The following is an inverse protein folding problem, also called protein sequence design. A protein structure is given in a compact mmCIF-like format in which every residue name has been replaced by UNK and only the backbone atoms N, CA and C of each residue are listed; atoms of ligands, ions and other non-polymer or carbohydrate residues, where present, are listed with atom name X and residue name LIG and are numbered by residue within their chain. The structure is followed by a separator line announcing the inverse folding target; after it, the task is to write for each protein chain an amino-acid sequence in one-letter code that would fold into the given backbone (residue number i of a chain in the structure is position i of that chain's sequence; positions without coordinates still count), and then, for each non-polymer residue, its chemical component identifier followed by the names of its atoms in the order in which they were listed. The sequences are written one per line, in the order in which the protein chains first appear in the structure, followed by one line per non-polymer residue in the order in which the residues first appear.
data_IF_040814113652
#
_entry.id   IF_040814113652
#
_cell.length_a   1.000
_cell.length_b   1.000
_cell.length_c   1.000
_cell.angle_alpha   90.00
_cell.angle_beta   90.00
_cell.angle_gamma   90.00
#
_symmetry.space_group_name_H-M   'P 1'
#
loop_
_entity.id
_entity.type
_entity.pdbx_description
1 polymer ?
#
# COMPACT_ATOMS: atom_id res chain seq x y z
N UNK A 1 -100.32 -45.42 36.71
CA UNK A 1 -99.95 -44.18 36.19
C UNK A 1 -98.24 -44.34 35.98
N UNK A 2 -97.07 -44.82 35.01
CA UNK A 2 -97.28 -44.67 33.41
C UNK A 2 -96.63 -43.04 33.62
N UNK A 3 -95.50 -43.14 32.13
CA UNK A 3 -94.48 -43.42 31.92
C UNK A 3 -93.91 -42.55 31.96
N UNK A 4 -92.23 -43.46 31.78
CA UNK A 4 -90.83 -43.67 31.15
C UNK A 4 -89.78 -42.36 31.25
N UNK A 5 -89.05 -41.89 31.85
CA UNK A 5 -88.11 -41.05 31.46
C UNK A 5 -86.64 -41.54 29.98
N UNK A 6 -87.35 -42.89 29.77
CA UNK A 6 -86.15 -43.24 28.41
C UNK A 6 -85.82 -42.54 27.30
N UNK A 7 -86.81 -41.41 26.72
CA UNK A 7 -86.30 -40.60 25.66
C UNK A 7 -85.37 -39.82 26.07
N UNK A 8 -85.47 -38.92 27.14
CA UNK A 8 -84.23 -38.10 27.18
C UNK A 8 -83.10 -37.98 27.43
N UNK A 9 -82.68 -39.56 27.82
CA UNK A 9 -81.73 -40.67 28.32
C UNK A 9 -80.51 -40.79 27.24
N UNK A 10 -81.41 -41.26 25.85
CA UNK A 10 -81.30 -41.30 24.27
C UNK A 10 -80.23 -40.08 23.47
N UNK A 11 -81.18 -39.65 24.03
CA UNK A 11 -80.51 -38.07 23.40
C UNK A 11 -79.58 -37.52 23.98
N UNK A 12 -79.25 -37.91 25.34
CA UNK A 12 -78.54 -37.52 25.86
C UNK A 12 -76.76 -38.10 25.76
N UNK A 13 -77.36 -39.49 25.44
CA UNK A 13 -76.09 -40.20 24.97
C UNK A 13 -75.97 -40.27 23.28
N UNK A 14 -76.78 -39.32 22.36
CA UNK A 14 -76.35 -39.31 21.07
C UNK A 14 -75.54 -38.24 20.80
N UNK A 15 -76.49 -36.93 21.88
CA UNK A 15 -75.27 -35.75 21.61
C UNK A 15 -73.80 -35.93 21.87
N UNK A 16 -73.37 -36.41 23.27
CA UNK A 16 -72.29 -36.95 23.61
C UNK A 16 -71.41 -38.30 22.83
N UNK A 17 -72.05 -39.25 21.80
CA UNK A 17 -71.86 -39.62 20.92
C UNK A 17 -71.05 -39.23 19.65
N UNK A 18 -72.03 -37.43 19.33
CA UNK A 18 -71.70 -36.17 18.27
C UNK A 18 -70.98 -35.66 18.57
N UNK A 19 -70.58 -35.28 20.25
CA UNK A 19 -69.35 -34.58 20.60
C UNK A 19 -68.25 -35.23 20.27
N UNK A 20 -67.64 -36.58 20.98
CA UNK A 20 -66.83 -37.61 20.89
C UNK A 20 -66.25 -37.56 19.08
N UNK A 21 -67.51 -37.83 18.56
CA UNK A 21 -66.89 -38.08 17.16
C UNK A 21 -66.10 -36.73 16.27
N UNK A 22 -66.86 -35.79 16.69
CA UNK A 22 -66.25 -34.61 16.01
C UNK A 22 -65.16 -33.46 16.55
N UNK A 23 -64.26 -34.13 18.07
CA UNK A 23 -63.55 -34.27 18.52
C UNK A 23 -62.48 -35.26 17.79
N UNK A 24 -63.07 -36.25 17.64
CA UNK A 24 -61.75 -37.03 16.60
C UNK A 24 -61.41 -36.86 15.31
N UNK A 25 -62.24 -36.03 14.44
CA UNK A 25 -61.99 -35.56 13.05
C UNK A 25 -61.24 -34.10 13.20
N UNK A 26 -61.20 -33.89 14.15
CA UNK A 26 -60.80 -32.28 14.71
C UNK A 26 -59.03 -32.93 14.78
N UNK A 27 -58.37 -34.20 15.14
CA UNK A 27 -57.06 -35.14 15.13
C UNK A 27 -56.26 -35.55 14.10
N UNK A 28 -57.14 -35.49 13.20
CA UNK A 28 -57.12 -36.02 11.67
C UNK A 28 -56.27 -34.95 10.65
N UNK A 29 -56.41 -33.56 11.11
CA UNK A 29 -56.05 -32.61 10.06
C UNK A 29 -55.30 -31.58 10.71
N UNK A 30 -53.94 -32.16 11.61
CA UNK A 30 -53.04 -30.96 12.10
C UNK A 30 -52.44 -31.42 10.70
N UNK A 31 -52.05 -30.57 9.63
CA UNK A 31 -51.28 -31.37 8.77
C UNK A 31 -50.00 -30.38 9.53
N UNK A 32 -48.59 -31.07 10.09
CA UNK A 32 -47.76 -29.91 10.58
C UNK A 32 -47.16 -29.58 9.17
N UNK A 33 -46.83 -27.98 9.75
CA UNK A 33 -45.82 -27.09 8.79
C UNK A 33 -44.70 -27.79 8.67
N UNK A 34 -44.75 -27.79 7.20
CA UNK A 34 -43.11 -28.39 6.52
C UNK A 34 -42.53 -27.33 7.36
N UNK A 35 -41.40 -27.62 7.97
CA UNK A 35 -40.23 -26.59 8.45
C UNK A 35 -40.27 -25.47 7.37
N UNK A 36 -40.28 -24.55 7.81
CA UNK A 36 -39.91 -22.80 6.61
C UNK A 36 -38.82 -23.60 6.50
N UNK A 37 -38.15 -23.81 6.10
CA UNK A 37 -36.34 -23.23 5.59
C UNK A 37 -36.34 -22.19 4.86
N UNK A 38 -35.98 -21.08 6.10
CA UNK A 38 -36.04 -19.81 5.53
C UNK A 38 -34.71 -20.35 4.48
N UNK A 39 -35.03 -20.38 3.22
CA UNK A 39 -33.81 -19.84 2.19
C UNK A 39 -34.06 -18.50 2.00
N UNK A 40 -32.25 -18.37 2.94
CA UNK A 40 -31.63 -17.16 3.25
C UNK A 40 -31.70 -16.36 1.60
N UNK A 41 -32.07 -15.31 1.22
CA UNK A 41 -31.75 -14.38 0.09
C UNK A 41 -30.26 -14.69 0.19
N UNK A 42 -29.81 -14.97 -1.42
CA UNK A 42 -28.77 -14.58 -1.82
C UNK A 42 -27.48 -14.19 -1.31
N UNK A 43 -28.20 -12.49 -1.21
CA UNK A 43 -27.66 -11.36 -0.46
C UNK A 43 -27.05 -11.65 0.95
N UNK A 44 -28.15 -12.16 1.58
CA UNK A 44 -27.97 -12.42 3.32
C UNK A 44 -26.43 -13.38 3.32
N UNK A 45 -26.55 -14.62 2.54
CA UNK A 45 -25.39 -15.84 2.29
C UNK A 45 -24.10 -14.73 2.14
N UNK A 46 -24.33 -14.18 0.93
CA UNK A 46 -23.34 -13.18 0.10
C UNK A 46 -22.49 -11.95 1.34
N UNK A 47 -23.51 -11.51 2.28
CA UNK A 47 -22.96 -10.88 3.10
C UNK A 47 -22.16 -11.69 4.21
N UNK A 48 -22.88 -13.08 4.71
CA UNK A 48 -22.15 -13.65 5.60
C UNK A 48 -20.55 -14.50 5.21
N UNK A 49 -20.27 -14.86 3.75
CA UNK A 49 -19.08 -14.91 3.29
C UNK A 49 -18.55 -13.25 3.20
N UNK A 50 -18.88 -12.84 3.01
CA UNK A 50 -17.79 -11.49 3.31
C UNK A 50 -17.31 -11.44 4.61
N UNK A 51 -17.79 -11.49 5.60
CA UNK A 51 -17.75 -11.41 7.50
C UNK A 51 -16.94 -12.76 7.53
N UNK A 52 -17.23 -13.83 7.07
CA UNK A 52 -16.18 -14.70 7.10
C UNK A 52 -14.73 -14.30 6.65
N UNK A 53 -14.52 -13.82 5.24
CA UNK A 53 -13.39 -13.93 4.74
C UNK A 53 -12.84 -12.72 5.03
N UNK A 54 -13.74 -11.59 6.08
CA UNK A 54 -12.94 -10.48 6.51
C UNK A 54 -11.73 -11.09 8.16
N UNK A 55 -12.80 -12.07 8.27
CA UNK A 55 -12.21 -12.90 10.45
C UNK A 55 -10.91 -13.55 9.64
N UNK A 56 -10.93 -14.46 8.48
CA UNK A 56 -9.83 -14.86 7.96
C UNK A 56 -9.10 -13.74 7.73
N UNK A 57 -8.94 -13.18 6.84
CA UNK A 57 -7.99 -11.91 6.59
C UNK A 57 -7.38 -11.58 7.89
N UNK A 58 -8.28 -11.09 8.93
CA UNK A 58 -7.67 -10.18 10.25
C UNK A 58 -6.94 -11.84 10.60
N UNK A 59 -7.24 -13.24 11.21
CA UNK A 59 -6.22 -14.48 11.30
C UNK A 59 -4.92 -14.37 10.41
N UNK A 60 -4.50 -13.70 9.46
CA UNK A 60 -3.74 -14.13 8.04
C UNK A 60 -4.20 -15.30 7.26
N UNK A 61 -5.29 -16.06 7.25
CA UNK A 61 -5.44 -16.89 6.21
C UNK A 61 -6.00 -16.34 5.73
N UNK A 62 -4.56 -15.98 4.38
CA UNK A 62 -5.31 -15.65 3.16
C UNK A 62 -5.91 -16.34 2.11
N UNK A 63 -5.39 -17.51 1.95
CA UNK A 63 -5.90 -18.15 0.86
C UNK A 63 -7.64 -18.60 1.25
N UNK A 64 -7.44 -18.79 2.67
CA UNK A 64 -9.14 -19.44 2.93
C UNK A 64 -10.28 -18.09 2.86
N UNK A 65 -9.58 -16.50 3.53
CA UNK A 65 -10.04 -15.38 3.11
C UNK A 65 -10.53 -15.38 1.57
N UNK A 66 -9.72 -15.73 0.30
CA UNK A 66 -9.61 -15.46 -1.00
C UNK A 66 -10.97 -16.24 -0.71
N UNK A 67 -11.08 -17.46 -0.71
CA UNK A 67 -11.80 -18.63 -1.41
C UNK A 67 -13.17 -18.23 -0.54
N UNK A 68 -13.39 -17.53 0.79
CA UNK A 68 -14.84 -17.13 0.99
C UNK A 68 -15.60 -15.64 0.32
N UNK A 69 -14.52 -14.89 -0.22
CA UNK A 69 -15.04 -13.76 -0.68
C UNK A 69 -15.17 -14.49 -2.19
N UNK A 70 -14.33 -15.11 -2.62
CA UNK A 70 -14.52 -15.68 -4.31
C UNK A 70 -16.35 -16.20 -4.30
N UNK A 71 -16.47 -16.66 -3.01
CA UNK A 71 -18.21 -16.79 -2.74
C UNK A 71 -18.75 -15.63 -3.17
N UNK A 72 -18.60 -14.82 -2.53
CA UNK A 72 -19.37 -13.28 -2.55
C UNK A 72 -19.57 -13.03 -4.15
N UNK A 73 -18.78 -13.15 -5.01
CA UNK A 73 -18.34 -12.80 -6.30
C UNK A 73 -19.10 -13.55 -7.12
N UNK A 74 -19.71 -14.89 -6.83
CA UNK A 74 -20.59 -15.80 -7.35
C UNK A 74 -22.35 -15.48 -7.11
N UNK A 75 -22.37 -15.05 -5.41
CA UNK A 75 -23.56 -15.04 -5.08
C UNK A 75 -24.47 -13.63 -5.10
N UNK A 76 -23.62 -12.69 -5.90
CA UNK A 76 -24.18 -11.07 -5.74
C UNK A 76 -23.32 -10.71 -7.38
N UNK A 77 -23.40 -11.04 -8.25
CA UNK A 77 -22.55 -10.54 -9.41
C UNK A 77 -22.99 -9.01 -9.76
N UNK A 78 -22.33 -8.03 -9.93
CA UNK A 78 -22.42 -6.69 -10.64
C UNK A 78 -23.64 -6.30 -9.26
N UNK A 79 -23.12 -6.21 -7.94
CA UNK A 79 -24.41 -5.60 -6.78
C UNK A 79 -23.07 -5.69 -6.03
N UNK A 80 -23.90 -4.54 -4.72
CA UNK A 80 -22.62 -5.12 -3.62
C UNK A 80 -23.13 -6.58 -2.75
N UNK A 81 -22.70 -7.29 -1.87
CA UNK A 81 -21.40 -6.42 -1.25
C UNK A 81 -19.86 -7.51 -2.63
N UNK A 82 -20.42 -7.60 -3.62
CA UNK A 82 -18.79 -7.97 -4.40
C UNK A 82 -18.02 -6.76 -4.94
N UNK A 83 -18.33 -5.28 -4.31
CA UNK A 83 -17.25 -4.33 -4.64
C UNK A 83 -16.39 -4.18 -3.28
N UNK A 84 -16.88 -4.80 -2.33
CA UNK A 84 -16.06 -5.10 -1.16
C UNK A 84 -15.04 -6.05 -1.05
N UNK A 85 -15.67 -7.66 -1.75
CA UNK A 85 -15.24 -8.43 -1.42
C UNK A 85 -13.74 -8.61 -2.87
N UNK A 86 -14.08 -7.70 -3.93
CA UNK A 86 -13.08 -7.27 -5.07
C UNK A 86 -12.18 -6.74 -4.36
N UNK A 87 -12.69 -5.78 -3.68
CA UNK A 87 -11.30 -4.74 -2.56
C UNK A 87 -10.84 -5.49 -1.73
N UNK A 88 -10.94 -6.52 -0.99
CA UNK A 88 -10.37 -7.54 0.05
C UNK A 88 -9.75 -8.40 -1.03
N UNK A 89 -10.11 -9.13 -1.62
CA UNK A 89 -9.13 -9.75 -2.35
C UNK A 89 -7.52 -9.17 -3.09
N UNK A 90 -7.88 -7.66 -3.57
CA UNK A 90 -6.56 -6.84 -4.12
C UNK A 90 -6.20 -6.58 -2.56
N UNK A 91 -6.43 -5.90 -1.82
CA UNK A 91 -5.65 -5.77 -0.62
C UNK A 91 -4.85 -7.40 -0.14
N UNK A 92 -5.71 -8.64 -0.11
CA UNK A 92 -4.56 -9.52 0.04
C UNK A 92 -3.56 -9.85 -0.61
N UNK A 93 -4.02 -9.49 -1.96
CA UNK A 93 -2.92 -9.93 -2.91
C UNK A 93 -1.41 -8.52 -2.88
N UNK A 94 -2.27 -7.48 -2.15
CA UNK A 94 -1.04 -6.77 -2.27
C UNK A 94 -0.02 -7.21 -0.26
N UNK A 95 -0.96 -7.90 0.74
CA UNK A 95 -0.54 -7.87 1.70
C UNK A 95 1.11 -8.22 1.81
N UNK A 96 2.15 -7.53 2.36
CA UNK A 96 3.78 -8.23 2.67
C UNK A 96 3.77 -9.37 3.27
N UNK A 97 2.77 -9.58 3.97
CA UNK A 97 3.12 -10.96 4.98
C UNK A 97 2.25 -11.90 4.14
N UNK A 98 1.54 -11.76 3.10
CA UNK A 98 1.08 -13.29 2.04
C UNK A 98 2.62 -13.42 1.13
N UNK A 99 2.36 -14.89 1.53
CA UNK A 99 3.77 -15.67 0.78
C UNK A 99 3.36 -15.42 -0.72
N UNK A 100 1.91 -15.93 -1.22
CA UNK A 100 1.62 -15.44 -2.59
C UNK A 100 1.41 -13.94 -2.51
N UNK A 101 1.58 -13.27 -1.95
CA UNK A 101 1.14 -11.67 -3.21
C UNK A 101 2.09 -11.43 -4.39
N UNK A 102 0.76 -10.86 -5.04
CA UNK A 102 0.80 -10.24 -6.19
C UNK A 102 0.72 -9.14 -6.26
N UNK A 103 1.65 -7.89 -6.49
CA UNK A 103 0.98 -6.54 -7.01
C UNK A 103 0.41 -6.13 -8.29
N UNK A 104 1.20 -7.00 -9.15
CA UNK A 104 0.28 -6.81 -10.39
C UNK A 104 -1.23 -7.01 -10.35
N UNK A 105 -1.80 -8.97 -9.91
CA UNK A 105 -3.02 -8.98 -9.71
C UNK A 105 -3.81 -8.22 -8.85
N UNK A 106 -3.33 -7.53 -7.75
CA UNK A 106 -3.92 -6.72 -7.02
C UNK A 106 -4.58 -5.54 -7.66
N UNK A 107 -3.62 -5.07 -8.52
CA UNK A 107 -4.08 -3.68 -9.23
C UNK A 107 -4.95 -4.33 -10.10
N UNK A 108 -4.78 -5.10 -10.57
CA UNK A 108 -5.63 -5.77 -11.85
C UNK A 108 -7.16 -5.74 -11.33
N UNK A 109 -7.12 -6.46 -9.82
CA UNK A 109 -8.46 -6.96 -8.87
C UNK A 109 -8.75 -4.96 -8.52
N UNK A 110 -7.97 -3.66 -8.52
CA UNK A 110 -8.46 -2.46 -8.09
C UNK A 110 -9.25 -2.17 -9.40
N UNK A 111 -8.54 -1.91 -10.10
CA UNK A 111 -8.87 -1.43 -11.65
C UNK A 111 -10.62 -2.36 -12.03
N UNK A 112 -10.24 -3.40 -12.01
CA UNK A 112 -11.99 -4.24 -12.16
C UNK A 112 -12.95 -3.46 -11.49
N UNK A 113 -12.46 -3.41 -9.98
CA UNK A 113 -13.82 -2.68 -9.16
C UNK A 113 -14.15 -1.77 -9.65
N UNK A 114 -12.65 -0.43 -9.89
CA UNK A 114 -13.24 0.87 -10.64
C UNK A 114 -13.77 1.05 -11.26
N UNK A 115 -13.87 -0.08 -12.37
CA UNK A 115 -14.80 -0.05 -13.70
C UNK A 115 -15.85 -0.85 -13.67
N UNK A 116 -16.29 -1.54 -12.70
CA UNK A 116 -17.56 -2.56 -12.37
C UNK A 116 -18.16 -1.08 -11.65
N UNK A 117 -17.94 -0.80 -10.52
CA UNK A 117 -18.30 -0.23 -9.24
C UNK A 117 -18.13 1.28 -9.12
N UNK A 118 -17.50 1.88 -10.21
CA UNK A 118 -17.49 3.66 -9.80
C UNK A 118 -17.81 4.45 -8.57
N UNK A 119 -19.22 3.90 -8.24
CA UNK A 119 -19.90 4.56 -7.38
C UNK A 119 -19.73 4.60 -5.99
N UNK A 120 -18.75 3.08 -6.13
CA UNK A 120 -18.99 2.52 -4.90
C UNK A 120 -17.97 3.67 -3.88
N UNK A 121 -18.52 3.87 -2.46
CA UNK A 121 -18.01 4.18 -1.59
C UNK A 121 -16.20 3.87 -1.17
N UNK A 122 -15.45 2.35 -1.77
CA UNK A 122 -14.24 2.59 -1.80
C UNK A 122 -13.83 2.80 -2.99
N UNK A 123 -14.06 3.22 -3.93
CA UNK A 123 -13.37 3.81 -5.56
C UNK A 123 -12.11 4.69 -5.14
N UNK A 124 -12.68 5.57 -4.23
CA UNK A 124 -11.13 6.17 -4.24
C UNK A 124 -10.06 5.87 -3.17
N UNK A 125 -10.19 4.96 -2.31
CA UNK A 125 -9.19 4.16 -1.72
C UNK A 125 -8.27 3.67 -2.79
N UNK A 126 -9.24 2.32 -3.39
CA UNK A 126 -8.68 1.83 -4.58
C UNK A 126 -7.83 2.43 -6.08
N UNK A 127 -8.34 3.53 -6.19
CA UNK A 127 -7.53 4.56 -7.04
C UNK A 127 -5.82 4.95 -6.10
N UNK A 128 -6.09 5.25 -4.88
CA UNK A 128 -5.17 5.21 -4.02
C UNK A 128 -4.23 4.24 -4.10
N UNK A 129 -4.49 2.70 -3.97
CA UNK A 129 -3.80 1.46 -3.63
C UNK A 129 -3.08 1.27 -4.34
N UNK A 130 -4.03 1.93 -6.22
CA UNK A 130 -2.96 1.23 -7.27
C UNK A 130 -2.36 2.31 -7.51
N UNK A 131 -2.40 3.49 -7.31
CA UNK A 131 -1.09 4.31 -7.19
C UNK A 131 0.40 3.99 -6.36
N UNK A 132 -0.45 3.24 -5.47
CA UNK A 132 0.74 2.79 -3.83
C UNK A 132 1.80 1.36 -4.64
N UNK A 133 0.43 0.69 -5.04
CA UNK A 133 1.43 -0.43 -5.82
C UNK A 133 1.61 -0.48 -7.33
N UNK A 134 1.94 0.83 -7.60
CA UNK A 134 1.47 1.11 -8.67
C UNK A 134 3.60 1.42 -8.92
N UNK A 135 3.50 2.43 -8.33
CA UNK A 135 5.50 2.86 -7.44
C UNK A 135 5.83 2.28 -6.97
N UNK A 136 5.56 1.70 -5.97
CA UNK A 136 5.98 0.08 -5.43
C UNK A 136 6.65 -0.53 -6.77
N UNK A 137 5.85 -1.39 -7.61
CA UNK A 137 6.15 -1.87 -8.44
C UNK A 137 7.28 -1.15 -9.51
N UNK A 138 7.48 0.12 -9.47
CA UNK A 138 8.37 0.96 -10.24
C UNK A 138 9.47 1.55 -9.78
N UNK A 139 9.82 1.54 -8.08
CA UNK A 139 10.75 1.63 -7.56
C UNK A 139 11.50 0.18 -7.42
N UNK A 140 10.60 -0.92 -6.94
CA UNK A 140 11.42 -2.55 -6.87
C UNK A 140 12.47 -2.33 -8.48
N UNK A 141 11.55 -2.21 -9.65
CA UNK A 141 12.53 -2.24 -10.86
C UNK A 141 13.79 -0.63 -10.93
N UNK A 142 13.65 0.26 -10.50
CA UNK A 142 14.82 1.44 -9.84
C UNK A 142 15.99 1.25 -9.45
N UNK A 143 15.57 0.58 -8.10
CA UNK A 143 16.33 -0.48 -6.77
C UNK A 143 17.47 -1.21 -8.00
N UNK A 144 16.84 -2.20 -8.85
CA UNK A 144 17.17 -2.93 -9.31
C UNK A 144 18.58 -2.69 -10.05
N UNK A 145 18.26 -1.56 -11.00
CA UNK A 145 18.73 -0.53 -11.88
C UNK A 145 20.13 -0.10 -11.43
N UNK A 146 19.43 0.30 -10.30
CA UNK A 146 20.67 1.49 -8.87
C UNK A 146 21.75 0.25 -8.78
N UNK A 147 21.04 -0.67 -7.95
CA UNK A 147 22.13 -1.96 -7.88
C UNK A 147 23.09 -2.64 -8.89
N UNK A 148 22.82 -2.47 -10.30
CA UNK A 148 23.69 -3.25 -10.65
C UNK A 148 24.77 -1.87 -11.44
N UNK A 149 24.07 -0.32 -11.03
CA UNK A 149 25.06 0.56 -11.10
C UNK A 149 26.13 0.35 -10.29
N UNK A 150 25.49 0.18 -9.00
CA UNK A 150 26.82 0.50 -7.91
C UNK A 150 27.41 -0.71 -7.95
N UNK A 151 27.34 -1.63 -8.50
CA UNK A 151 27.93 -2.94 -8.93
C UNK A 151 28.87 -3.10 -10.21
N UNK A 152 28.88 -2.49 -11.15
CA UNK A 152 29.88 -1.95 -11.89
C UNK A 152 30.48 -0.62 -11.90
N UNK A 153 29.95 -0.04 -10.63
CA UNK A 153 31.06 1.04 -9.91
C UNK A 153 32.38 0.68 -9.23
N UNK A 154 31.73 -0.08 -8.16
CA UNK A 154 32.60 -1.28 -7.33
C UNK A 154 34.23 -1.99 -8.35
N UNK A 155 32.87 -2.40 -9.11
CA UNK A 155 33.89 -3.60 -10.33
C UNK A 155 35.45 -2.49 -10.75
N UNK A 156 34.63 -1.32 -11.49
CA UNK A 156 35.72 0.06 -12.17
C UNK A 156 36.41 0.80 -10.72
N UNK A 157 35.99 0.73 -9.30
CA UNK A 157 36.83 0.87 -7.97
C UNK A 157 38.38 0.20 -7.96
N UNK A 158 37.59 -0.96 -7.98
CA UNK A 158 38.68 -2.39 -7.65
C UNK A 158 39.86 -2.45 -8.51
N UNK A 159 39.15 -2.18 -10.26
CA UNK A 159 40.71 -2.43 -11.51
C UNK A 159 41.37 -0.69 -11.06
N UNK A 160 40.62 0.43 -10.77
CA UNK A 160 41.31 1.64 -10.53
C UNK A 160 42.54 1.35 -9.48
N UNK A 161 42.17 0.70 -7.96
CA UNK A 161 43.14 0.13 -7.09
C UNK A 161 43.87 -0.79 -7.46
N UNK A 162 43.34 -1.48 -7.82
CA UNK A 162 44.85 -2.59 -8.62
C UNK A 162 46.11 -1.95 -9.70
N UNK A 163 45.58 -1.06 -10.71
CA UNK A 163 46.12 -0.24 -11.46
C UNK A 163 46.92 0.83 -10.81
N UNK A 164 46.94 1.37 -9.93
CA UNK A 164 47.56 2.46 -8.66
C UNK A 164 48.52 1.88 -7.78
N UNK A 165 48.06 0.01 -8.08
CA UNK A 165 49.42 -0.47 -7.37
C UNK A 165 50.45 -0.80 -7.88
N UNK A 166 50.20 -0.82 -9.34
CA UNK A 166 50.96 -1.34 -10.02
C UNK A 166 52.08 -0.36 -10.96
N UNK A 167 51.85 1.03 -10.51
CA UNK A 167 52.34 2.42 -11.02
C UNK A 167 53.36 2.48 -9.85
N UNK A 168 54.91 2.43 -9.86
CA UNK A 168 55.87 3.20 -9.02
C UNK A 168 55.19 4.98 -8.92
N UNK A 169 55.26 5.58 -8.22
CA UNK A 169 54.83 6.52 -7.80
C UNK A 169 55.19 8.12 -8.64
N UNK A 170 54.75 8.44 -9.85
CA UNK A 170 55.52 9.08 -10.40
C UNK A 170 54.52 9.72 -11.11
N UNK A 171 54.29 10.31 -10.06
CA UNK A 171 53.22 12.03 -10.67
C UNK A 171 52.42 12.51 -9.49
N UNK A 172 53.20 12.99 -8.22
CA UNK A 172 52.36 13.97 -7.16
C UNK A 172 52.54 15.12 -8.16
N UNK A 173 51.36 15.41 -9.14
CA UNK A 173 51.03 16.44 -9.88
C UNK A 173 50.64 16.97 -8.30
N UNK A 174 50.78 18.16 -7.83
CA UNK A 174 50.60 18.53 -7.02
C UNK A 174 49.03 19.16 -6.97
N UNK A 175 47.84 18.71 -6.35
CA UNK A 175 46.86 19.11 -6.74
C UNK A 175 46.42 20.41 -6.28
N UNK A 176 45.94 21.61 -6.96
CA UNK A 176 45.66 22.52 -6.08
C UNK A 176 44.90 22.46 -4.97
N UNK A 177 46.06 22.69 -4.34
CA UNK A 177 45.86 22.69 -2.20
C UNK A 177 43.88 23.89 -1.87
N UNK A 178 44.17 25.09 -2.82
CA UNK A 178 43.33 25.92 -2.33
C UNK A 178 41.79 25.37 -2.14
N UNK A 179 41.26 24.54 -2.85
CA UNK A 179 39.98 24.50 -3.06
C UNK A 179 39.98 22.80 -1.88
N UNK A 180 40.96 22.33 -1.60
CA UNK A 180 40.45 21.05 -0.73
C UNK A 180 40.10 21.47 0.82
N UNK A 181 40.74 22.49 0.78
CA UNK A 181 40.75 23.04 2.15
C UNK A 181 39.49 23.81 2.62
N UNK A 182 38.51 24.39 1.80
CA UNK A 182 37.01 24.62 1.73
C UNK A 182 36.15 23.33 1.86
N UNK A 183 36.46 22.72 1.57
CA UNK A 183 35.79 21.03 1.33
C UNK A 183 36.39 20.11 2.93
N UNK A 184 37.51 20.19 3.36
CA UNK A 184 37.67 19.57 4.44
C UNK A 184 37.14 20.45 5.25
N UNK A 185 36.95 21.41 5.41
CA UNK A 185 36.35 22.80 6.67
C UNK A 185 34.82 22.41 6.42
N UNK A 186 34.29 22.01 5.46
CA UNK A 186 32.60 21.77 5.52
C UNK A 186 32.38 20.57 6.07
N UNK A 187 33.28 19.41 6.28
CA UNK A 187 33.27 18.26 6.57
C UNK A 187 33.54 18.48 7.86
N UNK A 188 34.24 19.24 8.87
CA UNK A 188 34.56 19.43 9.87
C UNK A 188 33.28 20.29 10.82
N UNK A 189 32.63 21.21 10.20
CA UNK A 189 31.03 21.63 9.97
C UNK A 189 30.64 20.86 10.26
N UNK A 190 30.22 19.56 9.42
CA UNK A 190 28.66 18.65 9.40
C UNK A 190 29.24 17.88 10.55
N UNK A 191 30.76 17.18 10.92
CA UNK A 191 30.92 16.35 11.97
C UNK A 191 30.33 17.16 13.21
N UNK A 192 30.43 18.58 13.51
CA UNK A 192 29.97 19.07 14.39
C UNK A 192 28.07 19.33 14.52
N UNK A 193 27.67 19.12 13.69
CA UNK A 193 26.36 19.31 12.82
C UNK A 193 26.01 20.64 12.59
N UNK A 194 26.98 21.56 12.44
CA UNK A 194 27.13 22.87 11.81
C UNK A 194 26.65 22.72 10.10
N UNK A 195 25.36 22.62 9.84
CA UNK A 195 25.10 22.57 8.86
C UNK A 195 25.04 23.62 7.67
N UNK A 196 24.94 25.09 8.57
CA UNK A 196 24.84 25.93 7.76
C UNK A 196 26.45 26.59 6.88
N UNK A 197 27.33 26.68 8.28
CA UNK A 197 28.82 26.45 8.04
C UNK A 197 29.08 25.70 7.18
N UNK A 198 28.75 24.16 6.78
CA UNK A 198 29.28 23.42 5.74
C UNK A 198 28.86 24.06 4.52
N UNK A 199 27.48 24.07 4.68
CA UNK A 199 27.18 24.92 3.22
C UNK A 199 27.54 26.11 2.45
N UNK A 200 27.86 26.91 3.97
CA UNK A 200 28.95 28.39 3.55
C UNK A 200 30.30 27.90 2.83
N UNK A 201 31.05 26.60 3.36
CA UNK A 201 32.34 26.57 3.11
C UNK A 201 31.86 26.14 1.05
N UNK A 202 31.24 25.35 0.95
CA UNK A 202 30.81 24.57 -0.06
C UNK A 202 30.36 26.21 -1.48
N UNK A 203 29.87 26.72 -0.39
CA UNK A 203 29.24 27.74 -1.69
C UNK A 203 30.60 28.67 -1.96
N UNK A 204 31.68 28.53 -1.17
CA UNK A 204 32.74 29.41 -1.49
C UNK A 204 33.06 28.89 -2.62
N UNK A 205 33.61 27.33 -2.86
CA UNK A 205 34.33 26.88 -3.98
C UNK A 205 33.04 27.08 -4.98
N UNK A 206 32.11 27.39 -5.14
CA UNK A 206 31.15 27.29 -5.77
C UNK A 206 31.21 28.79 -6.61
N UNK A 207 31.38 29.90 -5.93
CA UNK A 207 31.21 31.69 -6.58
C UNK A 207 32.62 31.88 -6.91
N UNK A 208 34.22 30.77 -6.47
CA UNK A 208 35.88 30.87 -6.73
C UNK A 208 35.42 31.44 -8.25
N UNK A 209 36.88 32.18 -8.88
CA UNK A 209 36.70 32.12 -10.65
C UNK A 209 37.68 31.46 -10.87
N UNK A 210 38.60 30.69 -10.03
CA UNK A 210 39.63 29.95 -10.77
C UNK A 210 39.09 28.66 -10.70
N UNK A 211 39.33 27.83 -12.19
CA UNK A 211 38.42 26.85 -12.48
C UNK A 211 39.40 25.53 -11.64
N UNK A 212 40.37 25.52 -11.09
CA UNK A 212 40.90 24.70 -10.10
C UNK A 212 39.99 24.45 -8.71
N UNK A 213 38.87 25.03 -8.77
CA UNK A 213 38.10 24.83 -7.64
C UNK A 213 37.38 23.44 -8.16
N UNK A 214 36.99 22.04 -7.14
CA UNK A 214 36.33 21.44 -7.44
C UNK A 214 34.86 21.85 -7.13
N UNK A 215 34.15 22.08 -8.36
CA UNK A 215 33.14 22.65 -8.32
C UNK A 215 31.81 21.74 -8.21
N UNK A 216 32.39 20.66 -8.88
CA UNK A 216 31.71 19.60 -9.08
C UNK A 216 31.19 18.82 -7.88
N UNK A 217 32.81 18.70 -7.53
CA UNK A 217 32.48 17.97 -5.25
C UNK A 217 31.46 19.26 -4.50
N UNK A 218 31.66 20.43 -4.46
CA UNK A 218 31.08 21.19 -3.89
C UNK A 218 29.29 21.00 -4.15
N UNK A 219 29.32 20.91 -5.51
CA UNK A 219 27.69 20.97 -5.48
C UNK A 219 26.89 19.49 -5.23
N UNK A 220 27.64 18.41 -5.12
CA UNK A 220 27.46 16.71 -4.86
C UNK A 220 27.42 16.82 -3.41
N UNK A 221 28.29 17.94 -2.43
CA UNK A 221 28.30 17.88 -1.01
C UNK A 221 26.82 18.74 -0.72
N UNK A 222 26.87 19.91 -1.20
CA UNK A 222 25.49 20.58 -1.40
C UNK A 222 24.14 19.58 -1.22
N UNK A 223 24.03 19.32 -2.35
CA UNK A 223 23.44 18.07 -2.52
C UNK A 223 22.64 16.86 -1.32
N UNK A 224 24.09 16.57 -0.74
CA UNK A 224 24.05 15.65 0.39
C UNK A 224 23.79 16.40 2.03
N UNK A 225 23.80 17.67 1.72
CA UNK A 225 23.98 18.12 3.39
C UNK A 225 22.21 18.39 3.14
N UNK A 226 21.54 18.73 1.87
CA UNK A 226 20.38 19.51 1.88
C UNK A 226 19.26 18.39 1.84
N UNK A 227 19.70 16.92 1.29
CA UNK A 227 19.28 15.86 1.71
C UNK A 227 19.40 15.37 3.40
N UNK A 228 20.61 15.88 4.37
CA UNK A 228 20.74 15.19 5.31
C UNK A 228 19.65 15.38 6.70
N UNK A 229 19.03 13.77 7.16
CA UNK A 229 18.15 13.72 7.84
C UNK A 229 18.20 14.97 9.00
N UNK A 230 19.43 15.03 9.80
CA UNK A 230 19.74 16.09 10.95
C UNK A 230 19.86 17.33 10.52
N UNK A 231 19.81 17.79 9.61
CA UNK A 231 19.80 19.40 9.26
C UNK A 231 18.48 19.83 9.42
N UNK A 232 17.95 20.88 10.24
CA UNK A 232 16.98 21.87 10.15
C UNK A 232 16.16 22.45 8.66
N UNK A 233 17.45 22.63 8.23
CA UNK A 233 16.99 23.10 6.94
C UNK A 233 17.44 22.35 5.61
N UNK A 234 17.09 20.75 6.22
CA UNK A 234 16.63 19.72 5.02
C UNK A 234 15.66 20.14 3.96
N UNK A 235 15.96 20.65 2.90
CA UNK A 235 15.14 20.84 1.73
C UNK A 235 15.61 19.69 1.01
N UNK A 236 14.34 18.61 -0.06
CA UNK A 236 14.83 17.62 -0.72
C UNK A 236 14.95 18.31 -2.24
N UNK A 237 14.15 19.29 -2.40
CA UNK A 237 13.68 19.81 -3.92
C UNK A 237 15.40 20.57 -4.22
N UNK A 238 15.62 21.40 -2.68
CA UNK A 238 17.30 21.92 -3.25
C UNK A 238 18.45 20.98 -3.43
N UNK A 239 18.20 19.98 -2.47
CA UNK A 239 18.78 18.78 -2.80
C UNK A 239 19.05 18.21 -4.41
N UNK A 240 18.40 17.93 -4.89
CA UNK A 240 17.72 17.53 -6.29
C UNK A 240 17.96 18.46 -7.12
N UNK A 241 18.23 19.90 -6.96
CA UNK A 241 18.71 20.45 -7.83
C UNK A 241 20.00 20.66 -7.98
N UNK A 242 20.56 20.91 -6.38
CA UNK A 242 22.29 20.78 -6.89
C UNK A 242 22.76 19.31 -7.43
N UNK A 243 22.22 18.40 -7.27
CA UNK A 243 22.47 16.90 -8.19
C UNK A 243 22.94 17.27 -9.53
N UNK A 244 21.00 17.71 -10.19
CA UNK A 244 21.06 18.24 -11.49
C UNK A 244 21.77 19.14 -11.83
N UNK A 245 21.62 20.48 -11.37
CA UNK A 245 23.47 21.08 -11.63
C UNK A 245 24.74 20.46 -11.89
N UNK A 246 24.78 19.60 -11.09
CA UNK A 246 26.36 19.13 -11.21
C UNK A 246 25.96 18.09 -12.76
N UNK A 247 25.51 17.13 -12.73
CA UNK A 247 24.74 16.57 -14.57
C UNK A 247 24.90 17.68 -15.32
N UNK A 248 24.45 18.59 -15.42
CA UNK A 248 24.29 19.24 -16.41
C UNK A 248 25.64 20.00 -16.91
N UNK A 249 26.34 20.72 -15.58
CA UNK A 249 27.46 21.57 -15.75
C UNK A 249 28.75 20.61 -15.72
N UNK A 250 29.06 19.25 -15.36
CA UNK A 250 29.75 18.51 -15.41
C UNK A 250 29.73 17.44 -15.68
N UNK A 251 29.44 16.49 -17.11
CA UNK A 251 28.90 15.53 -17.50
C UNK A 251 29.71 14.30 -17.53
N UNK A 252 31.25 14.98 -17.26
CA UNK A 252 32.21 13.87 -17.17
C UNK A 252 32.51 13.89 -15.72
N UNK A 253 32.42 14.08 -14.29
CA UNK A 253 32.80 14.33 -13.36
C UNK A 253 32.59 12.73 -12.99
N UNK A 254 33.16 12.13 -12.09
CA UNK A 254 33.03 11.05 -11.78
C UNK A 254 32.03 10.62 -10.51
N UNK A 255 31.68 11.99 -9.80
CA UNK A 255 29.96 12.16 -9.16
C UNK A 255 29.30 12.32 -10.06
N UNK A 256 28.99 12.02 -11.05
CA UNK A 256 27.57 12.04 -12.26
C UNK A 256 26.97 10.55 -11.98
N UNK A 257 27.36 9.84 -11.56
CA UNK A 257 27.21 8.36 -11.23
C UNK A 257 26.20 8.01 -9.84
N UNK A 258 26.91 8.73 -8.87
CA UNK A 258 26.46 9.13 -7.37
C UNK A 258 25.54 9.74 -7.35
N UNK A 259 25.38 11.12 -8.36
CA UNK A 259 24.25 12.01 -8.38
C UNK A 259 23.17 11.78 -8.69
N UNK A 260 23.00 10.55 -9.42
CA UNK A 260 21.70 10.33 -10.41
C UNK A 260 21.44 8.97 -9.18
N UNK A 261 21.72 8.43 -8.54
CA UNK A 261 21.18 7.65 -7.62
C UNK A 261 20.84 8.36 -6.35
N UNK A 262 21.48 9.14 -6.15
CA UNK A 262 20.69 10.25 -5.41
C UNK A 262 19.79 10.98 -5.64
N UNK A 263 19.25 11.50 -6.64
CA UNK A 263 17.91 11.48 -7.35
C UNK A 263 16.74 10.80 -7.01
N UNK A 264 17.43 9.94 -7.44
CA UNK A 264 16.10 8.42 -7.57
C UNK A 264 16.13 8.53 -6.08
N UNK A 265 16.84 8.05 -5.53
CA UNK A 265 16.22 7.69 -3.89
C UNK A 265 15.58 9.07 -3.24
N UNK A 266 15.71 9.92 -3.52
CA UNK A 266 15.01 11.52 -2.95
C UNK A 266 13.63 11.51 -3.72
N UNK A 267 13.52 11.13 -4.75
CA UNK A 267 12.10 11.52 -5.24
C UNK A 267 11.37 10.35 -5.02
N UNK A 268 11.82 8.97 -5.19
CA UNK A 268 11.15 7.85 -4.48
C UNK A 268 10.18 8.25 -2.69
N UNK A 269 11.19 8.56 -2.52
CA UNK A 269 11.16 8.70 -0.83
C UNK A 269 9.58 9.77 -0.66
N UNK A 270 9.85 10.82 -1.50
CA UNK A 270 8.74 11.74 -1.85
C UNK A 270 7.35 11.36 -2.22
N UNK A 271 7.35 10.46 -2.93
CA UNK A 271 5.99 10.23 -4.00
C UNK A 271 5.56 9.32 -3.02
N UNK A 272 5.56 8.46 -2.71
CA UNK A 272 5.73 7.80 -1.71
C UNK A 272 4.86 8.16 -0.27
N UNK A 273 5.71 9.24 0.23
CA UNK A 273 4.84 9.83 1.72
C UNK A 273 3.64 10.52 1.17
N UNK A 274 3.28 11.61 -0.59
CA UNK A 274 2.42 11.95 -0.63
C UNK A 274 1.12 10.94 -0.74
N UNK A 275 1.12 9.62 -1.20
CA UNK A 275 0.55 8.45 -1.70
C UNK A 275 -0.03 8.24 -0.25
N UNK A 276 0.88 7.94 0.45
CA UNK A 276 0.08 7.14 2.18
C UNK A 276 -0.77 8.46 2.88
N UNK A 277 0.22 9.71 2.49
CA UNK A 277 -0.97 10.90 3.42
C UNK A 277 -2.10 10.90 2.57
N UNK A 278 -2.74 10.86 1.37
CA UNK A 278 -3.36 10.37 0.62
C UNK A 278 -4.76 9.82 1.08
N UNK A 279 -4.07 8.46 1.41
CA UNK A 279 -4.48 7.06 1.77
C UNK A 279 -5.27 7.55 3.45
N UNK A 280 -4.59 7.97 4.50
CA UNK A 280 -5.15 8.30 5.75
C UNK A 280 -6.06 9.54 5.58
N UNK A 281 -5.81 10.34 4.61
CA UNK A 281 -7.25 11.64 4.52
C UNK A 281 -8.44 10.47 4.01
N UNK A 282 -8.42 9.95 3.36
CA UNK A 282 -9.86 8.77 2.14
C UNK A 282 -10.49 8.35 3.87
N UNK A 283 -9.48 7.42 4.74
CA UNK A 283 -10.09 6.78 5.57
C UNK A 283 -10.52 7.53 6.77
N UNK A 284 -10.11 8.52 7.13
CA UNK A 284 -11.68 9.49 7.85
C UNK A 284 -12.35 9.84 7.14
N UNK A 285 -12.25 10.20 5.76
CA UNK A 285 -13.33 10.55 5.02
C UNK A 285 -14.36 9.77 5.09
N UNK A 286 -14.20 8.65 5.17
CA UNK A 286 -14.95 7.17 4.76
C UNK A 286 -15.46 6.68 6.51
N UNK A 287 -14.47 6.54 7.44
CA UNK A 287 -14.95 7.03 8.53
C UNK A 287 -16.16 7.94 9.44
N UNK A 288 -15.94 8.89 8.74
CA UNK A 288 -16.88 10.33 9.19
C UNK A 288 -18.28 9.53 7.89
N UNK A 289 -18.15 9.28 6.83
CA UNK A 289 -19.33 9.08 6.37
C UNK A 289 -20.62 8.19 6.81
N UNK A 290 -19.61 6.89 7.15
CA UNK A 290 -20.51 5.84 7.84
C UNK A 290 -21.01 6.58 9.09
N UNK A 291 -20.40 7.26 9.79
CA UNK A 291 -21.07 7.94 11.50
C UNK A 291 -22.66 8.13 10.89
N UNK A 292 -22.69 9.26 9.63
CA UNK A 292 -23.49 10.46 9.41
C UNK A 292 -24.62 9.05 8.62
N UNK A 293 -24.81 7.81 8.17
CA UNK A 293 -25.56 7.12 7.83
C UNK A 293 -26.26 6.50 9.14
#
# INVERSE_FOLDING_TARGET
MGREPARARKYLFLLLASLISLSLISCALIKEPKPVVMESRPTDEAQEHLLRGQILMAKKNYQEAITEYEKVLLLSPRQPPEDQALFNIALIYAHLGNPKKDYKKSIDLFLRMLKEYPDSPLAEQAKIWVGILRENVESAKKIEKMADTIQDMEKRNRSLQESSKLKPSETKMEEPKLGRDHILQSNKFLAQGNYEGAVGENQKILTATDPRFPKDEALFNLGLIYAHLGNPQRDIDKSIDYFNRLLKAYPKSTLVDQAKIWIGILQENGELNRLIQKLKQVDIEVEEMKRKK
#
